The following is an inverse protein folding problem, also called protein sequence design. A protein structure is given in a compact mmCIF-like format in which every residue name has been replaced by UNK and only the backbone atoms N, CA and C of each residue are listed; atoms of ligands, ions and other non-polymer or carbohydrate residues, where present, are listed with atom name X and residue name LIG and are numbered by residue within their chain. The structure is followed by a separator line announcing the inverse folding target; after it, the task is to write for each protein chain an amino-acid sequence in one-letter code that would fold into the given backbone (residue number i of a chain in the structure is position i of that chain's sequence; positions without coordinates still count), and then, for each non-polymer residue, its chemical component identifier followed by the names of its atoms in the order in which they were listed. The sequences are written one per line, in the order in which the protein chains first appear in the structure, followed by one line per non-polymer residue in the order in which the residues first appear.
data_IF_705371170194
#
_entry.id   IF_705371170194
#
_cell.length_a   1.000
_cell.length_b   1.000
_cell.length_c   1.000
_cell.angle_alpha   90.00
_cell.angle_beta   90.00
_cell.angle_gamma   90.00
#
_symmetry.space_group_name_H-M   'P 1'
#
loop_
_entity.id
_entity.type
_entity.pdbx_description
1 polymer ?
#
# COMPACT_ATOMS: atom_id res chain seq x y z
N UNK A 1 -54.66 26.01 9.21
CA UNK A 1 -53.45 26.03 10.00
C UNK A 1 -52.71 24.95 10.12
N UNK A 2 -51.96 25.28 9.22
CA UNK A 2 -50.64 23.67 9.42
C UNK A 2 -49.64 23.88 10.08
N UNK A 3 -50.01 23.38 11.47
CA UNK A 3 -48.30 23.54 12.43
C UNK A 3 -47.31 22.81 11.98
N UNK A 4 -46.21 23.37 11.34
CA UNK A 4 -45.16 22.39 10.86
C UNK A 4 -44.48 22.30 11.86
N UNK A 5 -44.70 21.30 12.72
CA UNK A 5 -43.67 20.76 13.93
C UNK A 5 -42.13 20.37 13.22
N UNK A 6 -41.01 21.43 13.37
CA UNK A 6 -40.04 20.59 13.64
C UNK A 6 -39.48 19.49 13.91
N UNK A 7 -39.77 18.60 13.30
CA UNK A 7 -39.25 17.12 13.61
C UNK A 7 -37.47 17.69 14.24
N UNK A 8 -37.67 17.41 16.20
CA UNK A 8 -36.24 17.64 16.31
C UNK A 8 -35.55 16.26 16.49
N UNK A 9 -36.02 15.37 15.63
CA UNK A 9 -35.77 13.66 15.58
C UNK A 9 -34.90 14.04 13.99
N UNK A 10 -33.47 13.72 14.22
CA UNK A 10 -32.45 13.77 13.37
C UNK A 10 -32.60 12.56 12.99
N UNK A 11 -32.29 11.79 11.85
CA UNK A 11 -32.17 10.26 11.32
C UNK A 11 -30.50 10.21 10.45
N UNK A 12 -30.17 8.93 10.96
CA UNK A 12 -28.82 8.40 10.75
C UNK A 12 -28.50 7.19 9.73
N UNK A 13 -27.84 7.62 8.70
CA UNK A 13 -28.18 5.80 7.85
C UNK A 13 -26.36 5.85 8.71
N UNK A 14 -25.85 3.67 9.48
CA UNK A 14 -24.92 3.79 10.02
C UNK A 14 -24.84 2.74 9.47
N UNK A 15 -23.41 2.21 9.08
CA UNK A 15 -23.30 1.10 8.56
C UNK A 15 -21.11 1.28 8.92
N UNK A 16 -20.64 -0.28 8.46
CA UNK A 16 -19.26 -0.29 8.79
C UNK A 16 -18.85 -0.45 7.43
N UNK A 17 -17.42 0.46 7.51
CA UNK A 17 -16.81 0.33 6.08
C UNK A 17 -15.41 -0.45 6.54
N UNK A 18 -14.95 -1.72 6.36
CA UNK A 18 -13.73 -2.30 6.54
C UNK A 18 -13.09 -2.04 4.84
N UNK A 19 -11.89 -1.59 5.30
CA UNK A 19 -10.85 -0.81 4.11
C UNK A 19 -9.57 -1.98 4.48
N UNK A 20 -9.56 -2.49 3.20
CA UNK A 20 -7.31 -3.24 3.49
C UNK A 20 -7.19 -2.94 2.45
N UNK A 21 -5.71 -2.15 3.60
CA UNK A 21 -4.83 -2.08 2.44
C UNK A 21 -3.39 -2.14 2.54
N UNK A 22 -2.68 -2.48 1.98
CA UNK A 22 -1.36 -3.13 1.21
C UNK A 22 -0.21 -2.08 1.91
N UNK A 23 -0.77 -1.43 2.00
CA UNK A 23 0.56 0.13 2.07
C UNK A 23 0.38 0.82 3.03
N UNK A 24 0.01 0.42 3.67
CA UNK A 24 0.04 1.22 5.34
C UNK A 24 1.20 1.13 6.11
N UNK A 25 2.18 0.03 6.00
CA UNK A 25 2.94 0.15 6.62
C UNK A 25 4.04 -0.70 5.72
N UNK A 26 4.48 0.76 5.52
CA UNK A 26 5.76 1.13 4.34
C UNK A 26 7.21 1.39 5.00
N UNK A 27 8.19 0.31 5.53
CA UNK A 27 9.58 0.02 5.49
C UNK A 27 10.16 0.67 4.91
N UNK A 28 11.07 1.69 5.08
CA UNK A 28 11.93 2.51 4.66
C UNK A 28 12.84 1.65 3.52
N UNK A 29 12.12 1.70 2.41
CA UNK A 29 13.00 1.26 0.96
C UNK A 29 13.83 2.51 0.33
N UNK A 30 14.80 2.64 0.25
CA UNK A 30 15.82 3.80 -0.16
C UNK A 30 15.93 3.87 -1.55
N UNK A 31 15.76 5.14 -2.21
CA UNK A 31 15.95 5.65 -3.67
C UNK A 31 16.95 4.43 -4.12
N UNK A 32 17.81 4.36 -3.49
CA UNK A 32 18.94 3.07 -4.05
C UNK A 32 18.61 2.21 -4.19
N UNK A 33 17.95 1.22 -3.55
CA UNK A 33 17.23 -0.17 -3.23
C UNK A 33 16.46 0.34 -4.51
N UNK A 34 15.50 0.88 -4.40
CA UNK A 34 14.41 0.93 -5.87
C UNK A 34 15.31 1.06 -6.96
N UNK A 35 16.28 1.73 -6.98
CA UNK A 35 17.09 1.60 -8.67
C UNK A 35 17.82 0.63 -8.74
N UNK A 36 17.87 -0.08 -7.70
CA UNK A 36 18.77 -1.75 -8.16
C UNK A 36 17.80 -2.17 -8.20
N UNK A 37 16.54 -2.50 -7.94
CA UNK A 37 15.72 -3.19 -8.11
C UNK A 37 15.49 -3.01 -9.47
N UNK A 38 14.82 -2.29 -9.92
CA UNK A 38 14.28 -1.34 -11.55
C UNK A 38 15.55 -1.85 -12.49
N UNK A 39 16.97 -1.44 -12.25
CA UNK A 39 17.53 -1.95 -12.92
C UNK A 39 17.99 -3.31 -13.25
N UNK A 40 17.78 -4.35 -12.19
CA UNK A 40 17.97 -5.56 -12.17
C UNK A 40 16.82 -5.86 -12.77
N UNK A 41 15.46 -6.00 -12.48
CA UNK A 41 14.46 -6.48 -13.33
C UNK A 41 14.66 -5.87 -14.94
N UNK A 42 14.83 -4.54 -15.14
CA UNK A 42 15.43 -4.29 -16.66
C UNK A 42 16.12 -5.36 -17.86
N UNK A 43 17.26 -6.14 -16.86
CA UNK A 43 18.32 -6.23 -17.78
C UNK A 43 18.01 -7.64 -17.56
N UNK A 44 17.13 -8.12 -16.63
CA UNK A 44 16.59 -9.93 -16.24
C UNK A 44 14.78 -9.79 -17.87
N UNK A 45 15.01 -8.47 -18.03
CA UNK A 45 13.68 -8.75 -18.87
C UNK A 45 14.32 -8.62 -20.50
N UNK A 46 15.67 -8.06 -20.48
CA UNK A 46 16.57 -8.21 -21.62
C UNK A 46 17.44 -9.81 -21.59
N UNK A 47 17.10 -10.69 -20.80
CA UNK A 47 17.13 -12.18 -20.80
C UNK A 47 18.71 -11.98 -20.10
N UNK A 48 19.28 -11.71 -19.20
CA UNK A 48 20.51 -11.66 -18.67
C UNK A 48 20.35 -12.44 -17.62
N UNK A 49 21.24 -13.42 -17.22
CA UNK A 49 21.14 -14.26 -15.99
C UNK A 49 21.58 -13.46 -14.73
N UNK A 50 21.30 -14.01 -13.65
CA UNK A 50 21.72 -13.14 -12.31
C UNK A 50 23.33 -13.00 -12.44
N UNK A 51 24.13 -14.07 -12.74
CA UNK A 51 25.48 -14.08 -13.01
C UNK A 51 26.02 -12.53 -13.28
N UNK A 52 25.47 -12.21 -14.87
CA UNK A 52 25.62 -11.56 -15.89
C UNK A 52 25.32 -10.19 -15.41
N UNK A 53 24.14 -10.25 -14.98
CA UNK A 53 23.78 -8.85 -14.05
C UNK A 53 24.34 -8.50 -12.67
N UNK A 54 25.22 -9.38 -12.33
CA UNK A 54 26.30 -9.00 -11.22
C UNK A 54 27.37 -8.48 -11.22
N UNK A 55 27.75 -9.23 -12.71
CA UNK A 55 29.25 -8.30 -13.62
C UNK A 55 28.47 -7.70 -13.93
N UNK A 56 27.59 -7.18 -14.85
CA UNK A 56 27.17 -5.81 -15.10
C UNK A 56 27.26 -4.76 -14.30
N UNK A 57 26.68 -4.84 -12.81
CA UNK A 57 26.56 -4.04 -11.88
C UNK A 57 27.76 -3.71 -11.52
N UNK A 58 28.57 -4.90 -11.29
CA UNK A 58 30.09 -4.29 -11.14
C UNK A 58 30.58 -3.16 -11.66
N UNK A 59 30.77 -4.13 -13.17
CA UNK A 59 31.32 -3.01 -13.91
C UNK A 59 30.90 -1.81 -14.23
N UNK A 60 29.46 -1.21 -13.66
CA UNK A 60 28.57 -0.04 -13.68
C UNK A 60 29.22 0.66 -12.77
N UNK A 61 29.80 0.02 -11.90
CA UNK A 61 30.14 0.60 -10.23
C UNK A 61 29.11 0.68 -9.70
N UNK A 62 28.55 -0.16 -9.88
CA UNK A 62 26.96 0.00 -8.68
C UNK A 62 27.95 -1.29 -7.75
N UNK A 63 27.01 -0.73 -6.28
CA UNK A 63 27.85 -1.32 -4.72
C UNK A 63 26.28 -1.89 -4.16
N UNK A 64 26.46 -3.32 -3.50
CA UNK A 64 25.23 -3.48 -2.70
C UNK A 64 24.76 -2.44 -1.58
N UNK A 65 23.73 -2.01 -1.28
CA UNK A 65 23.34 -0.85 -0.64
C UNK A 65 24.51 -0.94 1.00
N UNK A 66 25.36 -2.12 1.31
CA UNK A 66 26.31 -1.62 2.45
C UNK A 66 28.32 -1.38 1.48
N UNK A 67 28.42 -1.35 0.53
CA UNK A 67 29.06 -1.13 -0.05
C UNK A 67 29.86 -2.22 -0.65
N UNK A 68 29.15 -3.41 -0.86
CA UNK A 68 30.26 -4.78 -1.42
C UNK A 68 29.57 -4.94 -2.56
N UNK A 69 31.00 -5.96 -3.21
CA UNK A 69 30.12 -5.95 -4.67
C UNK A 69 29.24 -7.11 -4.78
N UNK A 70 28.65 -6.88 -5.86
CA UNK A 70 27.64 -7.75 -6.34
C UNK A 70 28.19 -9.05 -6.54
N UNK A 71 26.99 -9.99 -6.26
CA UNK A 71 27.31 -11.35 -6.56
C UNK A 71 25.97 -11.98 -7.00
N UNK A 72 25.73 -13.32 -7.64
CA UNK A 72 25.06 -13.58 -8.16
C UNK A 72 23.72 -13.64 -7.16
N UNK A 73 23.71 -14.30 -6.22
CA UNK A 73 22.69 -14.00 -5.02
C UNK A 73 22.20 -13.03 -4.18
N UNK A 74 23.19 -12.44 -4.87
CA UNK A 74 22.55 -10.47 -4.09
C UNK A 74 21.69 -10.38 -5.01
N UNK A 75 22.38 -10.09 -6.38
CA UNK A 75 21.03 -9.90 -7.18
C UNK A 75 19.50 -10.67 -7.05
N UNK A 76 19.56 -12.09 -6.97
CA UNK A 76 18.56 -12.59 -7.13
C UNK A 76 17.64 -12.39 -5.85
N UNK A 77 18.00 -12.16 -4.15
CA UNK A 77 17.89 -11.62 -3.33
C UNK A 77 17.16 -10.16 -3.20
N UNK A 78 18.12 -9.07 -3.79
CA UNK A 78 17.11 -7.97 -4.27
C UNK A 78 15.84 -7.97 -5.52
N UNK A 79 16.31 -8.58 -6.50
CA UNK A 79 14.75 -8.83 -7.03
C UNK A 79 14.02 -9.78 -6.64
N UNK A 80 14.14 -10.87 -5.92
CA UNK A 80 13.25 -11.29 -5.35
C UNK A 80 11.94 -10.46 -3.88
N UNK A 81 13.00 -9.63 -3.44
CA UNK A 81 12.73 -8.92 -2.34
C UNK A 81 11.68 -8.08 -2.80
N UNK A 82 12.12 -7.48 -4.00
CA UNK A 82 11.53 -6.22 -4.86
C UNK A 82 10.33 -6.61 -5.74
N UNK A 83 10.34 -7.60 -5.76
CA UNK A 83 9.14 -8.42 -6.55
C UNK A 83 7.62 -8.64 -5.39
N UNK A 84 8.05 -9.16 -4.45
CA UNK A 84 7.58 -9.20 -3.41
C UNK A 84 7.00 -8.08 -2.64
N UNK A 85 7.76 -7.12 -2.82
CA UNK A 85 6.97 -6.04 -2.34
C UNK A 85 6.32 -5.10 -3.30
N UNK A 86 6.30 -5.01 -5.14
CA UNK A 86 5.57 -4.86 -5.62
C UNK A 86 4.67 -5.42 -5.83
N UNK A 87 4.26 -6.77 -5.81
CA UNK A 87 3.25 -7.40 -5.72
C UNK A 87 2.01 -7.07 -4.20
N UNK A 88 3.12 -7.12 -3.34
CA UNK A 88 2.26 -6.46 -2.24
C UNK A 88 1.63 -4.80 -2.33
N UNK A 89 2.10 -4.42 -2.29
CA UNK A 89 1.58 -2.72 -2.84
C UNK A 89 0.86 -2.21 -4.17
N UNK A 90 0.89 -3.10 -4.90
CA UNK A 90 -0.28 -2.87 -5.81
C UNK A 90 -1.37 -3.67 -5.72
N UNK A 91 -1.34 -5.10 -4.43
CA UNK A 91 -2.47 -5.55 -4.50
C UNK A 91 -3.73 -4.59 -4.12
N UNK A 92 -4.54 -4.54 -4.55
CA UNK A 92 -6.27 -4.17 -4.22
C UNK A 92 -7.07 -5.05 -3.66
N UNK A 93 -8.10 -4.49 -2.89
CA UNK A 93 -8.72 -5.27 -2.00
C UNK A 93 -10.39 -4.69 -1.90
N UNK A 94 -11.19 -5.17 -2.44
CA UNK A 94 -12.50 -4.57 -2.10
C UNK A 94 -13.07 -4.01 -0.85
N UNK A 95 -13.60 -3.18 -1.31
CA UNK A 95 -14.05 -2.79 0.43
C UNK A 95 -15.13 -3.48 0.60
N UNK A 96 -15.84 -3.41 2.11
CA UNK A 96 -16.99 -4.18 2.64
C UNK A 96 -17.58 -3.23 3.52
N UNK A 97 -18.76 -3.30 2.81
CA UNK A 97 -19.80 -2.56 3.76
C UNK A 97 -20.82 -3.49 4.55
N UNK A 98 -21.12 -3.62 5.70
CA UNK A 98 -21.58 -4.12 6.67
C UNK A 98 -22.71 -3.17 7.93
N UNK A 99 -23.08 -4.32 8.27
CA UNK A 99 -23.50 -3.99 9.66
C UNK A 99 -24.74 -2.49 9.13
N UNK A 100 -25.45 -2.42 8.54
CA UNK A 100 -26.34 -1.26 7.59
C UNK A 100 -27.74 -1.34 8.95
N UNK A 101 -28.09 0.33 9.53
CA UNK A 101 -28.61 0.38 10.08
C UNK A 101 -29.66 1.99 9.83
N UNK A 102 -30.46 2.20 10.13
CA UNK A 102 -31.26 3.59 10.28
C UNK A 102 -31.37 3.89 11.48
N UNK A 103 -30.51 4.98 12.48
CA UNK A 103 -30.81 5.78 13.91
C UNK A 103 -31.69 6.84 13.59
N UNK A 104 -32.39 6.85 15.08
CA UNK A 104 -33.53 7.90 15.06
C UNK A 104 -32.93 8.43 16.21
N UNK A 105 -32.53 10.06 16.09
CA UNK A 105 -31.73 11.05 17.93
C UNK A 105 -33.36 12.06 17.60
N UNK A 106 -33.78 12.08 18.88
CA UNK A 106 -34.71 13.11 19.03
C UNK A 106 -34.28 13.90 19.92
N UNK A 107 -33.88 14.89 19.67
CA UNK A 107 -33.48 16.28 20.30
C UNK A 107 -34.32 16.97 20.83
N UNK A 108 -35.37 17.02 21.49
CA UNK A 108 -36.02 17.43 22.16
C UNK A 108 -35.82 17.73 23.66
N UNK A 109 -35.06 16.89 24.17
CA UNK A 109 -34.74 16.35 25.37
C UNK A 109 -33.28 17.21 25.76
N UNK A 110 -32.97 17.76 24.84
CA UNK A 110 -31.62 18.44 24.70
C UNK A 110 -31.76 20.13 25.15
N UNK A 111 -32.82 20.69 24.89
CA UNK A 111 -33.35 22.10 25.24
C UNK A 111 -34.15 22.44 26.17
N UNK A 112 -34.01 21.45 27.35
CA UNK A 112 -34.58 22.29 28.44
C UNK A 112 -33.15 22.50 29.80
N UNK A 113 -33.08 23.64 29.21
CA UNK A 113 -32.30 23.94 30.67
C UNK A 113 -32.58 25.81 30.12
#
# INVERSE_FOLDING_TARGET
MWLGGKSSTETYLTFQLTVRVGHLWLGAYSEYQQTLFNTISDLREKGMTYQQVSEWLNENGYQTPHGKTFKSNHVFSIHKKGKRRSVRLTKTYEPVLSNFGIRFVDRTLINDE
#
